data_IF_256712812687
#
_entry.id   IF_256712812687
#
_cell.length_a   1.000
_cell.length_b   1.000
_cell.length_c   1.000
_cell.angle_alpha   90.00
_cell.angle_beta   90.00
_cell.angle_gamma   90.00
#
_symmetry.space_group_name_H-M   'P 1'
#
loop_
_entity.id
_entity.type
_entity.pdbx_description
1 polymer ?
#
# COMPACT_ATOMS: atom_id res chain seq x y z
N UNK A 1 -4.48 -10.54 -13.35
CA UNK A 1 -3.67 -9.40 -12.38
C UNK A 1 -2.84 -8.93 -13.77
N UNK A 2 -2.37 -7.65 -13.35
CA UNK A 2 -1.60 -7.52 -14.75
C UNK A 2 -0.12 -7.57 -14.39
N UNK A 3 1.22 -7.10 -14.87
CA UNK A 3 2.51 -7.90 -14.71
C UNK A 3 3.05 -6.65 -13.78
N UNK A 4 2.74 -5.39 -13.63
CA UNK A 4 3.38 -4.50 -13.26
C UNK A 4 2.85 -4.28 -11.17
N UNK A 5 1.56 -5.31 -11.56
CA UNK A 5 0.67 -5.55 -10.08
C UNK A 5 1.45 -6.62 -9.44
N UNK A 6 2.18 -7.52 -10.15
CA UNK A 6 2.63 -9.11 -9.39
C UNK A 6 3.53 -8.57 -8.86
N UNK A 7 4.44 -7.49 -9.78
CA UNK A 7 6.06 -7.13 -9.31
C UNK A 7 5.84 -6.11 -7.90
N UNK A 8 4.88 -5.30 -8.20
CA UNK A 8 4.85 -4.82 -7.04
C UNK A 8 4.39 -5.72 -5.38
N UNK A 9 3.64 -6.40 -5.42
CA UNK A 9 3.12 -7.31 -4.57
C UNK A 9 4.24 -8.17 -4.30
N UNK A 10 5.27 -8.53 -5.08
CA UNK A 10 6.17 -9.51 -5.08
C UNK A 10 7.36 -8.91 -4.31
N UNK A 11 7.36 -7.83 -4.43
CA UNK A 11 8.69 -6.64 -3.53
C UNK A 11 8.01 -6.57 -2.36
N UNK A 12 6.87 -6.29 -2.28
CA UNK A 12 6.44 -6.18 -0.99
C UNK A 12 6.68 -7.22 0.18
N UNK A 13 6.22 -8.81 -0.60
CA UNK A 13 6.20 -9.69 -0.10
C UNK A 13 7.71 -10.00 0.52
N UNK A 14 8.84 -9.49 -0.19
CA UNK A 14 9.94 -9.73 0.42
C UNK A 14 10.54 -8.63 1.07
N UNK A 15 9.71 -7.46 1.42
CA UNK A 15 10.28 -6.67 2.43
C UNK A 15 9.49 -6.92 3.64
N UNK A 16 8.34 -7.78 3.56
CA UNK A 16 7.66 -7.84 4.54
C UNK A 16 8.08 -7.78 6.19
N UNK A 17 8.76 -8.68 6.21
CA UNK A 17 9.51 -8.66 7.94
C UNK A 17 10.52 -6.82 8.12
N UNK A 18 11.00 -6.65 7.17
CA UNK A 18 11.61 -5.49 7.23
C UNK A 18 10.19 -4.21 7.57
N UNK A 19 9.03 -4.33 6.96
CA UNK A 19 8.12 -3.51 6.86
C UNK A 19 7.54 -3.21 8.33
N UNK A 20 7.23 -4.63 8.83
CA UNK A 20 6.72 -5.00 10.39
C UNK A 20 8.09 -4.73 11.13
N UNK A 21 9.03 -4.91 10.98
CA UNK A 21 9.98 -4.51 11.87
C UNK A 21 10.29 -2.97 11.90
N UNK A 22 10.66 -2.18 11.02
CA UNK A 22 10.60 -0.69 10.75
C UNK A 22 9.44 -0.30 11.11
N UNK A 23 8.45 -0.25 10.72
CA UNK A 23 7.04 0.42 10.46
C UNK A 23 5.99 0.09 11.13
N UNK A 24 6.15 -1.05 11.75
CA UNK A 24 4.67 -1.87 12.91
C UNK A 24 3.78 -2.50 11.62
N UNK A 25 4.31 -2.55 10.38
CA UNK A 25 3.30 -3.17 9.34
C UNK A 25 2.84 -4.40 10.05
N UNK A 26 1.29 -3.98 9.41
CA UNK A 26 0.69 -5.05 9.87
C UNK A 26 -0.20 -6.10 8.46
N UNK A 27 -0.81 -5.10 7.74
CA UNK A 27 -1.63 -5.47 6.25
C UNK A 27 -0.32 -4.44 5.35
N UNK A 28 -0.52 -4.91 4.65
CA UNK A 28 -0.48 -3.70 3.15
C UNK A 28 -0.32 -4.72 1.66
N UNK A 29 -1.19 -3.63 0.98
CA UNK A 29 -1.56 -4.57 -0.39
C UNK A 29 -2.33 -3.10 -1.41
N UNK A 30 -2.26 -3.47 -2.82
CA UNK A 30 -2.36 -2.30 -3.45
C UNK A 30 -3.81 -2.48 -4.16
N UNK A 31 -4.23 -1.47 -4.31
CA UNK A 31 -5.75 -1.12 -5.04
C UNK A 31 -5.64 -0.10 -6.22
N UNK A 32 -6.71 0.58 -6.56
CA UNK A 32 -7.25 1.36 -7.53
C UNK A 32 -6.52 1.16 -8.51
N UNK A 33 -6.17 1.99 -9.48
CA UNK A 33 -5.39 1.69 -11.10
C UNK A 33 -4.99 1.12 -11.38
N UNK A 34 -3.53 0.46 -10.54
CA UNK A 34 -2.80 -0.69 -11.05
C UNK A 34 -3.69 -2.24 -10.69
N UNK A 35 -4.46 -1.87 -10.31
CA UNK A 35 -5.24 -3.38 -10.02
C UNK A 35 -5.96 -3.64 -11.10
N UNK A 36 -6.81 -2.70 -11.74
CA UNK A 36 -7.99 -2.62 -12.82
C UNK A 36 -7.06 -2.46 -13.90
N UNK A 37 -6.10 -2.09 -13.75
CA UNK A 37 -5.68 -2.28 -15.24
C UNK A 37 -5.31 -1.15 -16.10
N UNK A 38 -6.02 -0.04 -15.32
CA UNK A 38 -6.02 1.16 -16.07
C UNK A 38 -4.86 2.42 -16.07
N UNK A 39 -4.08 1.75 -15.31
CA UNK A 39 -2.98 2.79 -14.83
C UNK A 39 -2.11 3.17 -16.15
N UNK A 40 -1.76 4.75 -16.07
CA UNK A 40 -0.66 4.88 -17.13
C UNK A 40 0.34 5.44 -16.41
N UNK A 41 1.29 6.10 -17.12
CA UNK A 41 3.10 6.64 -16.83
C UNK A 41 3.48 7.20 -15.73
N UNK A 42 2.22 8.39 -15.57
CA UNK A 42 1.89 9.42 -14.22
C UNK A 42 0.79 8.44 -13.78
N UNK A 43 0.82 7.39 -13.31
CA UNK A 43 -0.17 7.05 -11.94
C UNK A 43 0.59 7.04 -10.67
N UNK A 44 0.15 7.43 -9.81
CA UNK A 44 0.15 6.96 -8.54
C UNK A 44 0.38 5.66 -8.01
N UNK A 45 0.87 4.63 -7.08
CA UNK A 45 0.81 3.62 -6.47
C UNK A 45 -0.09 3.27 -5.32
N UNK A 46 -1.03 3.31 -5.44
CA UNK A 46 -2.39 3.29 -4.34
C UNK A 46 -1.93 2.19 -3.54
N UNK A 47 -2.06 2.61 -2.04
CA UNK A 47 -1.93 1.33 -1.07
C UNK A 47 -2.37 1.49 0.14
N UNK A 48 -2.97 0.01 0.57
CA UNK A 48 -3.83 0.51 1.72
C UNK A 48 -3.25 -0.09 2.54
N UNK A 49 -2.85 0.53 3.80
CA UNK A 49 -2.19 0.29 5.00
C UNK A 49 -2.69 -0.07 6.40
N UNK A 50 -2.48 -1.14 7.04
CA UNK A 50 -2.92 -1.44 8.29
C UNK A 50 -1.79 -1.50 9.52
N UNK A 51 -1.52 -0.78 10.03
CA UNK A 51 -0.51 -0.28 11.17
C UNK A 51 -0.82 -1.07 12.79
N UNK A 52 0.41 -1.55 13.34
CA UNK A 52 0.29 -1.65 14.81
C UNK A 52 0.01 -0.07 15.70
N UNK A 53 0.62 0.40 15.08
CA UNK A 53 -0.35 1.84 16.08
C UNK A 53 -0.05 2.69 15.01
N UNK A 54 -1.49 4.05 15.30
CA UNK A 54 -1.35 5.27 14.21
C UNK A 54 -0.53 6.58 14.61
N UNK A 55 0.94 5.76 14.05
CA UNK A 55 2.15 6.60 14.10
C UNK A 55 2.23 7.58 12.81
N UNK A 56 2.19 8.33 12.95
CA UNK A 56 2.49 9.15 11.48
C UNK A 56 4.07 9.19 11.19
N UNK A 57 5.05 9.05 11.98
CA UNK A 57 6.16 9.14 11.43
C UNK A 57 6.21 7.42 10.59
N UNK A 58 5.71 6.82 10.97
CA UNK A 58 5.92 5.33 10.78
C UNK A 58 5.54 5.35 8.72
N UNK A 59 3.85 6.50 9.27
CA UNK A 59 3.24 6.55 7.46
C UNK A 59 4.49 7.16 6.68
N UNK A 60 5.25 8.43 7.46
CA UNK A 60 6.14 9.22 6.05
C UNK A 60 7.09 8.45 6.05
N UNK A 61 7.55 7.49 7.32
CA UNK A 61 8.74 6.82 6.73
C UNK A 61 8.10 5.70 5.62
N UNK A 62 7.46 5.03 5.84
CA UNK A 62 6.88 4.20 4.95
C UNK A 62 6.62 5.09 3.17
N UNK A 63 5.78 5.84 3.26
CA UNK A 63 5.70 6.97 1.99
C UNK A 63 7.35 7.23 1.51
N UNK A 64 8.44 7.60 1.88
CA UNK A 64 9.43 7.67 1.83
C UNK A 64 10.50 6.29 0.78
N UNK A 65 9.98 5.04 1.46
CA UNK A 65 10.69 3.91 1.83
C UNK A 65 9.95 4.07 0.02
N UNK A 66 8.87 3.66 -0.04
CA UNK A 66 8.33 3.00 -1.12
C UNK A 66 8.38 3.71 -2.61
N UNK A 67 8.47 5.12 -2.22
CA UNK A 67 8.57 6.26 -3.36
C UNK A 67 9.99 6.03 -3.68
N UNK A 68 10.88 6.14 -2.78
CA UNK A 68 12.45 5.29 -3.00
C UNK A 68 12.43 4.33 -4.03
N UNK A 69 11.91 3.02 -3.67
CA UNK A 69 11.80 2.01 -4.05
C UNK A 69 11.22 1.53 -5.03
N UNK A 70 10.18 2.34 -5.51
CA UNK A 70 9.48 2.38 -6.93
C UNK A 70 9.35 3.19 -8.10
N UNK A 71 10.26 4.34 -7.61
CA UNK A 71 10.59 5.59 -8.33
C UNK A 71 9.17 6.04 -9.00
N UNK A 72 8.23 6.16 -8.07
CA UNK A 72 6.62 6.51 -8.38
C UNK A 72 6.15 7.14 -6.89
N UNK A 73 5.32 7.67 -7.32
CA UNK A 73 4.54 8.42 -5.94
C UNK A 73 3.78 7.44 -5.48
N UNK A 74 3.15 7.77 -4.33
CA UNK A 74 2.64 6.33 -3.43
C UNK A 74 1.71 7.56 -2.61
N UNK A 75 0.34 6.68 -3.42
CA UNK A 75 -0.89 7.05 -2.31
C UNK A 75 -1.11 6.22 -1.00
N UNK A 76 -0.65 6.65 -0.23
CA UNK A 76 -0.83 5.59 1.63
C UNK A 76 -1.94 5.61 1.82
N UNK A 77 -3.40 4.74 2.33
CA UNK A 77 -4.12 4.84 2.71
C UNK A 77 -4.24 3.93 4.13
N UNK A 78 -4.14 4.25 5.15
CA UNK A 78 -4.28 4.14 6.34
C UNK A 78 -5.42 3.57 6.80
N UNK A 79 -5.50 2.41 6.55
CA UNK A 79 -6.97 1.44 7.57
C UNK A 79 -7.00 1.21 8.71
N UNK A 80 -7.85 2.29 9.41
CA UNK A 80 -8.64 2.37 10.58
C UNK A 80 -9.44 1.95 11.46
N UNK A 81 -9.54 0.84 12.18
CA UNK A 81 -10.15 0.00 12.81
C UNK A 81 -11.35 0.59 13.37
N UNK A 82 -11.25 1.96 14.02
CA UNK A 82 -12.07 2.85 14.47
C UNK A 82 -13.08 3.23 13.95
N UNK A 83 -13.27 3.62 12.14
CA UNK A 83 -13.81 4.76 11.62
C UNK A 83 -13.86 3.85 9.93
N UNK A 84 -14.51 2.97 9.57
CA UNK A 84 -14.51 1.87 8.55
C UNK A 84 -15.34 3.27 7.64
N UNK A 85 -15.28 3.91 6.58
CA UNK A 85 -15.85 4.78 5.73
C UNK A 85 -16.51 3.44 4.63
N UNK A 86 -17.26 3.90 4.25
CA UNK A 86 -17.82 3.15 2.92
C UNK A 86 -16.95 3.11 1.64
N UNK A 87 -15.74 3.89 1.72
CA UNK A 87 -15.00 4.12 0.61
C UNK A 87 -13.86 3.19 1.01
N UNK A 88 -13.54 2.79 2.45
CA UNK A 88 -12.37 2.32 2.75
C UNK A 88 -12.70 0.58 2.58
N UNK A 89 -14.44 0.35 2.98
CA UNK A 89 -14.89 -1.15 2.78
C UNK A 89 -14.79 -1.70 1.01
N UNK A 90 -15.03 -0.08 -0.04
CA UNK A 90 -14.92 -0.42 -1.40
C UNK A 90 -13.60 -0.93 -1.53
N UNK A 91 -12.36 0.20 -1.35
CA UNK A 91 -10.93 -0.54 -1.05
C UNK A 91 -11.10 -1.73 -1.08
N UNK A 92 -10.84 -1.87 -0.09
CA UNK A 92 -11.08 -3.56 0.76
C UNK A 92 -11.41 -4.99 -0.20
N UNK A 93 -12.32 -4.51 -1.05
CA UNK A 93 -12.66 -5.34 -2.01
C UNK A 93 -12.56 -5.46 -3.12
N UNK A 94 -11.95 -4.79 -3.51
CA UNK A 94 -10.40 -4.82 -4.89
C UNK A 94 -8.88 -4.85 -4.57
N UNK A 95 -8.39 -4.65 -3.20
CA UNK A 95 -7.25 -4.37 -2.54
C UNK A 95 -6.60 -5.83 -2.71
N UNK A 96 -5.39 -5.92 -3.30
CA UNK A 96 -4.64 -7.61 -3.09
C UNK A 96 -3.29 -7.44 -2.44
N UNK A 97 -3.54 -7.74 -0.99
CA UNK A 97 -2.41 -8.05 -0.39
C UNK A 97 -1.42 -8.71 -0.45
N UNK A 98 -0.12 -7.87 0.00
CA UNK A 98 1.15 -8.97 -0.14
C UNK A 98 1.03 -10.05 1.15
#
# INVERSE_FOLDING_TARGET
MNSYTEEIIKSLRADKDFLADKFGMVNIGIFGSYVSGNQNSESDIDILVELKEPRFDWLAGLQLYLEKKFDKKIDLIRKSGKFKSRFIESIEKEVIYA
#
